data_IF_137351380850
#
_entry.id   IF_137351380850
#
_cell.length_a   1.000
_cell.length_b   1.000
_cell.length_c   1.000
_cell.angle_alpha   90.00
_cell.angle_beta   90.00
_cell.angle_gamma   90.00
#
_symmetry.space_group_name_H-M   'P 1'
#
loop_
_entity.id
_entity.type
_entity.pdbx_description
1 polymer ?
#
# COMPACT_ATOMS: atom_id res chain seq x y z
N UNK A 1 -17.51 5.34 -13.94
CA UNK A 1 -17.10 4.48 -12.75
C UNK A 1 -17.93 3.70 -12.17
N UNK A 2 -17.82 2.33 -12.22
CA UNK A 2 -18.86 1.27 -11.96
C UNK A 2 -18.41 1.42 -10.66
N UNK A 3 -18.78 1.63 -9.89
CA UNK A 3 -19.34 1.19 -8.09
C UNK A 3 -19.37 0.29 -8.05
N UNK A 4 -19.67 -0.98 -9.09
CA UNK A 4 -19.48 -2.49 -8.53
C UNK A 4 -17.94 -3.31 -8.56
N UNK A 5 -17.06 -2.35 -9.09
CA UNK A 5 -15.39 -3.10 -9.59
C UNK A 5 -14.96 -2.30 -8.33
N UNK A 6 -14.90 -1.66 -7.98
CA UNK A 6 -14.01 -0.86 -6.61
C UNK A 6 -14.50 -1.24 -5.43
N UNK A 7 -15.59 -2.19 -4.95
CA UNK A 7 -15.79 -3.16 -4.00
C UNK A 7 -14.66 -4.15 -4.41
N UNK A 8 -14.80 -4.51 -4.97
CA UNK A 8 -14.13 -5.85 -5.43
C UNK A 8 -12.88 -5.90 -5.44
N UNK A 9 -12.29 -4.37 -6.27
CA UNK A 9 -10.90 -4.47 -6.48
C UNK A 9 -10.18 -4.14 -4.55
N UNK A 10 -10.91 -3.27 -3.94
CA UNK A 10 -10.71 -3.30 -2.22
C UNK A 10 -10.75 -4.62 -1.91
N UNK A 11 -11.88 -5.28 -1.58
CA UNK A 11 -12.12 -6.60 -1.01
C UNK A 11 -10.59 -7.32 -1.33
N UNK A 12 -10.24 -7.87 -2.71
CA UNK A 12 -9.60 -8.16 -3.88
C UNK A 12 -7.58 -7.93 -2.96
N UNK A 13 -7.43 -6.53 -2.55
CA UNK A 13 -6.30 -5.73 -1.99
C UNK A 13 -6.01 -6.59 -0.49
N UNK A 14 -7.17 -6.33 -0.10
CA UNK A 14 -7.47 -6.78 1.60
C UNK A 14 -6.98 -8.33 1.62
N UNK A 15 -7.91 -9.05 0.93
CA UNK A 15 -7.38 -10.83 0.73
C UNK A 15 -6.37 -10.90 0.35
N UNK A 16 -5.76 -10.01 -0.29
CA UNK A 16 -4.31 -10.40 -0.78
C UNK A 16 -3.53 -10.00 0.19
N UNK A 17 -3.36 -8.86 0.78
CA UNK A 17 -2.47 -8.55 1.87
C UNK A 17 -2.63 -9.78 3.31
N UNK A 18 -3.90 -9.47 3.93
CA UNK A 18 -4.00 -9.90 5.28
C UNK A 18 -4.36 -11.99 5.51
N UNK A 19 -4.82 -12.25 3.70
CA UNK A 19 -4.80 -13.63 3.76
C UNK A 19 -4.00 -14.33 3.06
N UNK A 20 -3.50 -14.19 1.95
CA UNK A 20 -2.81 -14.71 1.01
C UNK A 20 -1.39 -14.28 1.48
N UNK A 21 -1.08 -13.04 1.55
CA UNK A 21 0.33 -12.99 2.34
C UNK A 21 0.05 -13.28 4.01
N UNK A 22 -0.77 -13.05 4.70
CA UNK A 22 -0.82 -13.59 5.51
C UNK A 22 -0.34 -11.94 6.88
N UNK A 23 -0.11 -12.34 8.26
CA UNK A 23 0.92 -11.38 9.00
C UNK A 23 2.04 -10.84 8.94
N UNK A 24 2.43 -10.08 8.65
CA UNK A 24 2.97 -8.68 8.14
C UNK A 24 3.88 -8.05 8.73
N UNK A 25 4.31 -8.44 10.72
CA UNK A 25 4.78 -7.90 11.32
C UNK A 25 6.01 -8.27 11.12
N UNK A 26 6.76 -7.52 12.10
CA UNK A 26 8.46 -7.39 12.22
C UNK A 26 8.89 -9.23 12.68
N UNK A 27 8.23 -9.97 12.83
CA UNK A 27 8.66 -11.13 13.19
C UNK A 27 8.26 -12.27 12.23
N UNK A 28 7.79 -11.55 11.12
CA UNK A 28 7.13 -12.26 9.45
C UNK A 28 8.45 -11.43 9.22
N UNK A 29 8.97 -10.96 8.37
CA UNK A 29 9.78 -10.12 7.83
C UNK A 29 9.46 -10.55 6.28
N UNK A 30 9.80 -12.06 6.09
CA UNK A 30 9.50 -11.99 4.32
C UNK A 30 7.78 -11.73 4.12
N UNK A 31 7.26 -11.74 4.50
CA UNK A 31 5.78 -11.47 4.36
C UNK A 31 5.82 -10.11 4.38
N UNK A 32 6.27 -9.55 5.17
CA UNK A 32 6.43 -7.85 5.43
C UNK A 32 7.24 -7.66 3.75
N UNK A 33 8.01 -8.29 3.52
CA UNK A 33 8.62 -7.77 1.87
C UNK A 33 8.01 -8.00 0.92
N UNK A 34 7.10 -9.15 0.72
CA UNK A 34 6.19 -9.48 -0.04
C UNK A 34 4.98 -8.61 -0.28
N UNK A 35 4.38 -8.06 1.30
CA UNK A 35 3.59 -7.14 1.05
C UNK A 35 4.14 -5.62 0.70
N UNK A 36 5.63 -5.37 1.12
CA UNK A 36 6.18 -4.19 0.09
C UNK A 36 5.98 -4.53 -1.76
N UNK A 37 6.37 -5.93 -2.12
CA UNK A 37 6.38 -5.92 -3.20
C UNK A 37 5.34 -6.12 -3.72
N UNK A 38 3.86 -6.38 -3.35
CA UNK A 38 2.86 -6.30 -3.67
C UNK A 38 2.14 -4.70 -4.14
N UNK A 39 2.61 -4.04 -2.96
CA UNK A 39 2.25 -2.70 -3.11
C UNK A 39 2.99 -1.53 -4.14
N UNK A 40 4.45 -1.94 -4.31
CA UNK A 40 4.63 -1.10 -5.21
C UNK A 40 4.21 -1.70 -6.63
N UNK A 41 4.10 -3.17 -7.28
CA UNK A 41 3.42 -4.07 -8.20
C UNK A 41 2.33 -2.80 -8.33
N UNK A 42 1.45 -2.89 -7.59
CA UNK A 42 -0.07 -2.19 -7.46
C UNK A 42 0.58 -0.56 -8.40
N UNK A 43 1.41 0.06 -7.36
CA UNK A 43 1.41 1.96 -8.07
C UNK A 43 1.91 1.36 -9.20
N UNK A 44 3.42 0.90 -9.67
CA UNK A 44 3.60 0.31 -11.00
C UNK A 44 2.70 0.24 -12.43
N UNK A 45 1.85 -0.77 -12.11
CA UNK A 45 0.61 -1.04 -12.56
C UNK A 45 -0.38 0.01 -13.22
N UNK A 46 -0.22 1.02 -12.24
CA UNK A 46 -1.14 2.06 -11.95
C UNK A 46 -0.11 3.34 -13.19
N UNK A 47 1.31 3.11 -13.42
CA UNK A 47 1.88 4.03 -13.87
C UNK A 47 2.70 4.77 -13.04
N UNK A 48 1.96 4.91 -11.95
CA UNK A 48 3.05 5.40 -10.79
C UNK A 48 4.80 5.47 -11.01
N UNK A 49 5.31 6.71 -11.08
CA UNK A 49 7.22 5.70 -10.25
C UNK A 49 7.06 5.88 -8.90
N UNK A 50 7.91 5.05 -7.73
CA UNK A 50 7.86 4.58 -6.84
C UNK A 50 9.43 4.41 -6.73
N UNK A 51 9.04 5.36 -5.33
CA UNK A 51 10.19 6.05 -4.38
C UNK A 51 10.40 5.12 -3.23
N UNK A 52 11.25 4.72 -2.69
CA UNK A 52 11.42 4.28 -1.10
C UNK A 52 12.28 4.96 -0.16
N UNK A 53 11.41 5.00 0.83
CA UNK A 53 12.45 5.66 2.01
C UNK A 53 12.98 4.78 3.04
N UNK A 54 13.74 3.98 3.15
CA UNK A 54 14.57 2.52 3.50
C UNK A 54 14.95 3.30 5.23
N UNK A 55 14.58 3.11 6.17
CA UNK A 55 15.26 2.40 7.52
C UNK A 55 15.69 1.38 8.23
N UNK A 56 16.52 1.62 9.07
CA UNK A 56 17.35 0.45 9.57
C UNK A 56 16.69 -0.08 10.88
N UNK A 57 15.82 -1.35 12.09
CA UNK A 57 15.72 -1.86 12.87
C UNK A 57 16.11 -2.88 13.42
N UNK A 58 17.35 -2.91 13.96
CA UNK A 58 17.63 -4.06 14.44
C UNK A 58 18.77 -5.02 13.26
N UNK A 59 19.43 -4.09 12.97
CA UNK A 59 20.01 -4.72 11.49
C UNK A 59 19.41 -5.21 10.29
N UNK A 60 18.08 -4.85 10.08
CA UNK A 60 17.03 -5.18 9.21
C UNK A 60 16.62 -3.88 8.64
N UNK A 61 16.72 -4.20 7.04
CA UNK A 61 15.96 -2.81 6.13
C UNK A 61 14.73 -2.65 6.34
N UNK A 62 13.80 -1.73 6.67
CA UNK A 62 12.47 -1.43 6.46
C UNK A 62 12.56 -0.25 5.68
N UNK A 63 11.07 -0.32 5.13
CA UNK A 63 10.62 0.77 3.78
C UNK A 63 9.30 1.47 4.05
N UNK A 64 9.70 2.47 3.65
CA UNK A 64 8.29 3.63 3.83
C UNK A 64 8.19 3.45 1.66
N UNK A 65 6.81 3.05 1.28
CA UNK A 65 6.59 3.43 -0.24
C UNK A 65 5.47 4.61 -0.72
N UNK A 66 6.77 5.19 -1.41
CA UNK A 66 6.19 6.49 -1.96
C UNK A 66 5.83 6.93 -3.24
N UNK A 67 4.31 7.27 -3.43
CA UNK A 67 4.48 7.64 -5.11
C UNK A 67 3.86 8.93 -4.87
N UNK A 68 4.33 9.87 -5.76
CA UNK A 68 3.97 11.13 -6.01
C UNK A 68 2.98 11.65 -7.28
N UNK A 69 1.19 12.34 -6.99
CA UNK A 69 0.74 12.73 -8.07
C UNK A 69 0.66 13.95 -8.27
N UNK A 70 1.98 14.91 -9.07
CA UNK A 70 0.93 16.13 -9.08
C UNK A 70 0.43 16.93 -9.49
N UNK A 71 -0.27 17.84 -8.91
CA UNK A 71 -1.56 18.21 -9.15
C UNK A 71 -1.55 19.44 -10.46
N UNK A 72 -2.37 19.84 -11.10
CA UNK A 72 -2.38 20.44 -12.44
C UNK A 72 -2.87 21.91 -11.61
N UNK A 73 -3.68 22.41 -10.87
CA UNK A 73 -3.92 23.99 -10.46
C UNK A 73 -2.98 24.49 -9.30
N UNK A 74 -2.71 23.69 -8.42
CA UNK A 74 -2.17 23.42 -7.38
C UNK A 74 -0.65 22.84 -7.27
N UNK A 75 0.01 22.80 -7.77
CA UNK A 75 1.14 21.70 -8.14
C UNK A 75 2.12 22.00 -6.62
N UNK A 76 1.99 22.97 -5.89
CA UNK A 76 2.90 23.55 -4.63
C UNK A 76 1.98 23.03 -3.40
N UNK A 77 1.07 22.98 -3.05
CA UNK A 77 -0.52 22.21 -2.08
C UNK A 77 0.06 20.93 -2.08
N UNK A 78 0.45 20.67 -0.65
CA UNK A 78 0.99 18.67 -0.81
C UNK A 78 -0.44 18.46 0.38
N UNK A 79 -0.93 17.52 -0.34
CA UNK A 79 -1.85 16.97 0.32
C UNK A 79 -1.39 15.44 0.78
N UNK A 80 -1.10 14.62 1.62
CA UNK A 80 -0.23 13.51 2.03
C UNK A 80 -1.99 12.24 2.54
N UNK A 81 -1.99 11.20 2.02
CA UNK A 81 -2.46 10.28 2.43
C UNK A 81 -1.33 8.94 2.37
N UNK A 82 -1.77 8.23 3.49
CA UNK A 82 -1.06 7.39 4.66
C UNK A 82 -1.71 5.64 4.70
N UNK A 83 -1.03 4.93 4.72
CA UNK A 83 -1.48 3.88 5.63
C UNK A 83 -0.29 3.20 5.94
N UNK A 84 -0.24 2.35 6.94
CA UNK A 84 0.75 1.35 7.27
C UNK A 84 0.42 -0.12 7.01
N UNK A 85 1.47 -0.21 6.62
CA UNK A 85 1.03 -1.83 6.07
C UNK A 85 1.99 -3.02 6.65
N UNK A 86 2.85 -2.91 8.01
CA UNK A 86 2.57 -4.18 8.95
C UNK A 86 1.53 -4.36 9.27
N UNK A 87 1.97 -5.42 10.29
CA UNK A 87 0.96 -6.07 11.14
C UNK A 87 1.22 -6.39 12.71
N UNK A 88 0.46 -6.87 13.64
CA UNK A 88 0.86 -7.24 14.83
C UNK A 88 0.78 -7.97 15.80
N UNK A 89 0.89 -9.52 15.06
CA UNK A 89 0.66 -11.36 15.31
C UNK A 89 -0.76 -11.20 15.26
N UNK A 90 -1.49 -10.53 13.79
CA UNK A 90 -2.35 -11.37 13.52
C UNK A 90 -2.65 -10.86 11.95
N UNK A 91 -3.10 -11.57 11.82
CA UNK A 91 -3.43 -11.24 9.98
C UNK A 91 -3.45 -9.25 9.46
N UNK A 92 -4.47 -8.39 10.17
CA UNK A 92 -4.52 -7.13 9.75
C UNK A 92 -5.11 -6.77 8.79
N UNK A 93 -6.19 -7.66 8.54
CA UNK A 93 -7.20 -6.98 7.74
C UNK A 93 -8.03 -5.93 7.71
N UNK A 94 -8.41 -5.31 9.02
CA UNK A 94 -8.81 -3.85 9.35
C UNK A 94 -7.31 -3.08 9.97
N UNK A 95 -6.52 -3.29 10.88
CA UNK A 95 -5.16 -2.77 11.20
C UNK A 95 -4.28 -3.65 10.24
N UNK A 96 -3.84 -3.02 9.09
CA UNK A 96 -4.16 -1.84 8.69
C UNK A 96 -4.57 -2.25 6.95
N UNK A 97 -4.83 -2.94 6.70
CA UNK A 97 -4.49 -3.99 5.32
C UNK A 97 -6.27 -3.07 4.41
N UNK A 98 -7.02 -2.53 5.23
CA UNK A 98 -8.51 -1.61 4.94
C UNK A 98 -8.13 -0.34 4.55
N UNK A 99 -6.57 0.07 5.21
CA UNK A 99 -6.59 1.53 4.75
C UNK A 99 -5.83 1.32 3.51
N UNK A 100 -4.38 0.13 3.40
CA UNK A 100 -3.94 0.26 2.12
C UNK A 100 -4.71 -0.01 0.78
N UNK A 101 -5.94 -0.67 1.01
CA UNK A 101 -6.52 -1.10 0.04
C UNK A 101 -7.08 0.75 -0.69
N UNK A 102 -7.80 0.69 0.35
CA UNK A 102 -8.17 2.16 0.07
C UNK A 102 -6.97 3.25 -0.64
N UNK A 103 -5.69 3.31 -0.49
CA UNK A 103 -4.77 3.96 -0.92
C UNK A 103 -4.55 3.57 -2.18
N UNK A 104 -4.48 2.41 -2.48
CA UNK A 104 -4.12 1.84 -3.74
C UNK A 104 -5.52 2.09 -5.09
N UNK A 105 -6.91 1.90 -4.38
CA UNK A 105 -7.70 2.63 -5.09
C UNK A 105 -7.56 3.83 -5.46
N UNK A 106 -7.48 4.61 -4.43
CA UNK A 106 -7.67 6.33 -5.06
C UNK A 106 -6.42 6.34 -5.78
N UNK A 107 -4.94 5.80 -5.68
CA UNK A 107 -4.12 5.92 -6.54
C UNK A 107 -4.27 5.37 -8.47
N UNK A 108 -5.29 4.03 -7.99
CA UNK A 108 -5.68 3.92 -9.76
C UNK A 108 -6.71 4.57 -10.16
N UNK A 109 -7.50 5.34 -9.25
CA UNK A 109 -8.53 6.24 -9.53
C UNK A 109 -7.94 7.60 -10.03
N UNK A 110 -7.13 8.00 -9.52
CA UNK A 110 -6.09 9.04 -10.07
C UNK A 110 -4.96 8.71 -10.99
N UNK A 111 -5.17 7.98 -11.37
CA UNK A 111 -3.94 7.44 -12.37
C UNK A 111 -4.15 7.71 -13.73
N UNK A 112 -5.32 8.01 -14.35
CA UNK A 112 -6.41 8.22 -15.53
C UNK A 112 -6.11 9.70 -15.72
#
# INVERSE_FOLDING_TARGET
MDKKTTAEMLKAHVYKLSHEIGERGIFKYDNLNRAAEYIEGEFRSYGYEVDFQKYNIRNRVFRNIIVTKTGVGRPREIVILGAHYDSMKNPGADDNASAVAGLLETARIFSS
#
